data_IF_475646798813
#
_entry.id   IF_475646798813
#
_cell.length_a   1.000
_cell.length_b   1.000
_cell.length_c   1.000
_cell.angle_alpha   90.00
_cell.angle_beta   90.00
_cell.angle_gamma   90.00
#
_symmetry.space_group_name_H-M   'P 1'
#
loop_
_entity.id
_entity.type
_entity.pdbx_description
1 polymer ?
#
# COMPACT_ATOMS: atom_id res chain seq x y z
N UNK A 1 -61.47 21.87 -41.86
CA UNK A 1 -60.66 22.03 -41.18
C UNK A 1 -59.78 22.60 -41.83
N UNK A 2 -59.20 24.23 -42.00
CA UNK A 2 -57.77 24.33 -42.81
C UNK A 2 -56.58 24.92 -41.83
N UNK A 3 -56.10 24.48 -41.21
CA UNK A 3 -55.05 25.05 -40.48
C UNK A 3 -54.14 25.49 -41.04
N UNK A 4 -54.10 26.61 -41.32
CA UNK A 4 -53.25 27.54 -42.04
C UNK A 4 -51.55 27.26 -41.88
N UNK A 5 -50.88 26.99 -42.63
CA UNK A 5 -49.66 26.81 -42.85
C UNK A 5 -48.77 27.98 -42.22
N UNK A 6 -49.32 28.85 -41.87
CA UNK A 6 -48.58 29.93 -41.48
C UNK A 6 -48.66 29.57 -39.90
N UNK A 7 -49.79 28.96 -39.06
CA UNK A 7 -49.86 28.56 -37.70
C UNK A 7 -49.07 27.57 -37.48
N UNK A 8 -48.68 27.01 -38.38
CA UNK A 8 -48.03 25.42 -38.25
C UNK A 8 -46.49 25.95 -37.83
N UNK A 9 -46.29 26.90 -39.23
CA UNK A 9 -44.96 27.31 -39.31
C UNK A 9 -44.83 28.11 -38.56
N UNK A 10 -45.44 29.04 -37.44
CA UNK A 10 -45.28 30.00 -36.80
C UNK A 10 -44.14 28.91 -35.23
N UNK A 11 -45.43 27.72 -34.78
CA UNK A 11 -45.02 26.79 -33.74
C UNK A 11 -44.30 26.24 -34.02
N UNK A 12 -43.57 25.71 -34.96
CA UNK A 12 -41.95 25.03 -35.98
C UNK A 12 -40.92 25.83 -35.32
N UNK A 13 -41.58 27.48 -35.68
CA UNK A 13 -40.20 28.42 -35.22
C UNK A 13 -39.85 28.35 -34.20
N UNK A 14 -41.14 28.44 -33.08
CA UNK A 14 -40.94 28.71 -31.09
C UNK A 14 -40.01 27.67 -30.97
N UNK A 15 -40.69 26.03 -31.25
CA UNK A 15 -39.93 24.84 -31.08
C UNK A 15 -39.16 24.94 -30.96
N UNK A 16 -38.31 25.25 -32.48
CA UNK A 16 -37.28 25.49 -32.69
C UNK A 16 -35.73 26.40 -31.97
N UNK A 17 -36.67 27.59 -31.90
CA UNK A 17 -36.26 28.29 -30.67
C UNK A 17 -35.53 28.11 -29.57
N UNK A 18 -36.89 27.35 -29.16
CA UNK A 18 -36.69 27.11 -27.37
C UNK A 18 -35.44 25.94 -27.42
N UNK A 19 -35.29 25.02 -28.34
CA UNK A 19 -34.64 24.01 -28.77
C UNK A 19 -33.11 24.44 -28.53
N UNK A 20 -33.27 25.35 -29.47
CA UNK A 20 -31.41 26.28 -29.68
C UNK A 20 -31.07 27.17 -28.46
N UNK A 21 -31.99 27.04 -27.61
CA UNK A 21 -31.73 28.06 -26.36
C UNK A 21 -31.35 27.16 -25.44
N UNK A 22 -31.91 25.70 -25.37
CA UNK A 22 -31.61 25.21 -23.92
C UNK A 22 -30.45 24.60 -24.86
N UNK A 23 -30.02 24.03 -26.09
CA UNK A 23 -28.57 23.48 -26.36
C UNK A 23 -27.00 25.05 -26.00
N UNK A 24 -27.38 25.86 -26.40
CA UNK A 24 -26.27 27.16 -25.90
C UNK A 24 -26.39 27.16 -24.25
N UNK A 25 -27.32 26.98 -23.72
CA UNK A 25 -27.35 26.66 -22.41
C UNK A 25 -26.52 25.77 -21.91
N UNK A 26 -26.63 24.10 -22.77
CA UNK A 26 -26.07 23.12 -22.18
C UNK A 26 -24.53 23.29 -22.46
N UNK A 27 -24.11 23.94 -23.85
CA UNK A 27 -23.02 23.87 -24.00
C UNK A 27 -21.94 25.03 -23.63
N UNK A 28 -22.82 26.30 -22.88
CA UNK A 28 -21.74 26.78 -22.08
C UNK A 28 -21.50 26.26 -20.70
N UNK A 29 -22.54 25.76 -20.04
CA UNK A 29 -22.96 24.54 -18.79
C UNK A 29 -21.26 23.64 -18.38
N UNK A 30 -21.60 22.74 -19.78
CA UNK A 30 -20.10 21.74 -20.26
C UNK A 30 -19.07 22.51 -20.33
N UNK A 31 -19.25 23.65 -20.71
CA UNK A 31 -18.24 24.76 -20.98
C UNK A 31 -16.97 24.75 -19.85
N UNK A 32 -18.24 25.57 -18.62
CA UNK A 32 -17.95 26.11 -17.46
C UNK A 32 -17.14 24.41 -16.55
N UNK A 33 -17.85 23.44 -16.63
CA UNK A 33 -17.53 22.40 -15.70
C UNK A 33 -16.40 22.00 -16.02
N UNK A 34 -16.23 21.66 -17.52
CA UNK A 34 -14.96 20.66 -17.87
C UNK A 34 -13.42 21.95 -17.86
N UNK A 35 -13.76 23.28 -17.35
CA UNK A 35 -12.73 24.34 -17.11
C UNK A 35 -12.55 23.75 -15.47
N UNK A 36 -13.79 24.05 -14.95
CA UNK A 36 -13.77 23.34 -13.38
C UNK A 36 -12.83 22.44 -12.99
N UNK A 37 -13.62 21.38 -14.12
CA UNK A 37 -12.72 19.97 -13.44
C UNK A 37 -11.37 20.12 -13.89
N UNK A 38 -10.96 20.42 -15.21
CA UNK A 38 -9.35 20.60 -15.32
C UNK A 38 -8.57 21.61 -14.55
N UNK A 39 -8.87 22.64 -14.06
CA UNK A 39 -8.67 23.29 -13.59
C UNK A 39 -8.04 23.18 -11.78
N UNK A 40 -9.18 22.55 -11.38
CA UNK A 40 -9.61 22.46 -10.23
C UNK A 40 -9.26 20.94 -9.45
N UNK A 41 -9.66 19.91 -9.86
CA UNK A 41 -9.85 18.60 -9.47
C UNK A 41 -8.73 17.81 -9.86
N UNK A 42 -8.22 17.83 -11.26
CA UNK A 42 -7.41 17.34 -11.99
C UNK A 42 -5.68 17.39 -11.19
N UNK A 43 -5.60 18.87 -10.81
CA UNK A 43 -4.31 19.09 -9.81
C UNK A 43 -4.04 18.56 -8.68
N UNK A 44 -5.41 18.51 -8.13
CA UNK A 44 -6.20 17.84 -6.57
C UNK A 44 -5.34 16.36 -6.52
N UNK A 45 -5.89 15.63 -7.54
CA UNK A 45 -5.87 14.16 -7.97
C UNK A 45 -4.48 14.04 -8.29
N UNK A 46 -3.53 14.86 -9.00
CA UNK A 46 -2.29 14.55 -9.41
C UNK A 46 -1.47 14.99 -8.46
N UNK A 47 -1.94 15.76 -7.20
CA UNK A 47 -1.03 15.69 -5.79
C UNK A 47 -1.16 14.74 -4.93
N UNK A 48 -2.30 14.49 -4.94
CA UNK A 48 -2.90 12.92 -3.84
C UNK A 48 -1.84 11.62 -4.49
N UNK A 49 -1.77 11.65 -5.60
CA UNK A 49 -1.42 10.18 -6.32
C UNK A 49 -0.02 10.62 -5.99
N UNK A 50 0.93 11.78 -5.91
CA UNK A 50 1.85 11.85 -5.71
C UNK A 50 2.27 11.40 -4.22
N UNK A 51 1.24 12.37 -3.56
CA UNK A 51 1.66 11.95 -2.01
C UNK A 51 1.14 10.71 -1.52
N UNK A 52 0.51 10.12 -1.81
CA UNK A 52 0.11 8.18 -2.33
C UNK A 52 1.28 7.73 -2.41
N UNK A 53 2.18 8.21 -3.76
CA UNK A 53 3.36 7.00 -3.83
C UNK A 53 4.30 7.57 -3.16
N UNK A 54 4.92 8.80 -2.77
CA UNK A 54 5.46 8.77 -1.57
C UNK A 54 5.62 8.42 -0.15
N UNK A 55 4.37 8.33 0.14
CA UNK A 55 4.10 7.89 1.19
C UNK A 55 3.66 5.45 1.59
N UNK A 56 3.75 5.12 0.23
CA UNK A 56 3.98 3.98 -0.18
C UNK A 56 5.20 3.60 0.02
N UNK A 57 6.40 4.53 -0.82
CA UNK A 57 7.78 4.12 -0.66
C UNK A 57 8.50 4.48 0.95
N UNK A 58 7.80 5.22 1.72
CA UNK A 58 8.75 5.56 2.92
C UNK A 58 7.52 4.21 4.05
N UNK A 59 6.77 3.66 3.74
CA UNK A 59 6.17 2.26 4.14
C UNK A 59 7.04 1.54 3.93
N UNK A 60 6.97 1.30 2.96
CA UNK A 60 7.70 -0.06 2.13
C UNK A 60 9.40 0.26 2.68
N UNK A 61 10.29 1.20 2.62
CA UNK A 61 11.55 1.81 3.40
C UNK A 61 11.36 1.02 4.82
N UNK A 62 10.55 1.69 5.78
CA UNK A 62 10.54 1.50 7.02
C UNK A 62 10.01 0.12 7.23
N UNK A 63 9.42 -0.64 6.58
CA UNK A 63 8.87 -2.05 6.55
C UNK A 63 10.14 -3.02 6.42
N UNK A 64 11.31 -2.49 5.50
CA UNK A 64 12.54 -3.12 5.31
C UNK A 64 13.20 -2.90 6.65
N UNK A 65 13.73 -1.65 6.67
CA UNK A 65 14.63 -1.03 7.77
C UNK A 65 13.76 -2.19 9.03
N UNK A 66 12.68 -2.04 9.34
CA UNK A 66 12.30 -2.70 10.95
C UNK A 66 12.17 -4.27 10.64
N UNK A 67 12.28 -4.55 9.71
CA UNK A 67 12.19 -6.55 9.63
C UNK A 67 14.12 -6.71 9.35
N UNK A 68 15.05 -5.67 8.66
CA UNK A 68 16.20 -5.59 9.69
C UNK A 68 16.65 -5.56 10.75
N UNK A 69 15.92 -4.63 11.19
CA UNK A 69 16.69 -4.23 12.62
C UNK A 69 15.78 -5.70 13.93
N UNK A 70 14.62 -6.31 13.28
CA UNK A 70 14.04 -7.45 13.79
C UNK A 70 14.80 -9.24 13.92
N UNK A 71 15.85 -8.73 12.59
CA UNK A 71 16.62 -10.04 12.05
C UNK A 71 18.04 -9.52 12.70
N UNK A 72 18.30 -8.09 13.14
CA UNK A 72 19.74 -8.05 13.96
C UNK A 72 19.40 -8.06 15.52
N UNK A 73 18.23 -8.13 15.90
CA UNK A 73 17.83 -8.62 17.15
C UNK A 73 18.05 -9.89 17.64
N UNK A 74 16.89 -11.01 16.51
CA UNK A 74 17.21 -12.23 16.65
C UNK A 74 18.47 -12.53 16.90
N UNK A 75 19.62 -12.66 15.71
CA UNK A 75 20.42 -12.77 15.64
C UNK A 75 21.92 -12.69 16.67
N UNK A 76 21.50 -11.59 17.41
CA UNK A 76 22.21 -11.29 18.61
C UNK A 76 22.08 -12.10 19.88
N UNK A 77 20.17 -12.36 19.79
CA UNK A 77 19.86 -13.19 20.90
C UNK A 77 20.14 -14.54 20.83
N UNK A 78 20.23 -14.78 19.40
CA UNK A 78 20.73 -16.79 19.32
C UNK A 78 21.80 -16.36 19.66
N UNK A 79 23.00 -15.83 18.57
CA UNK A 79 24.53 -15.87 19.06
C UNK A 79 24.76 -15.49 20.40
N UNK A 80 24.06 -15.37 21.36
CA UNK A 80 24.12 -15.22 22.76
C UNK A 80 23.92 -16.52 23.30
N UNK A 81 23.44 -17.19 23.44
CA UNK A 81 22.78 -18.59 24.14
C UNK A 81 23.21 -20.02 22.97
N UNK A 82 24.19 -19.50 21.58
CA UNK A 82 24.89 -20.67 21.58
C UNK A 82 26.75 -20.40 21.64
N UNK A 83 26.57 -18.82 22.15
CA UNK A 83 27.98 -18.93 22.59
C UNK A 83 27.95 -19.67 24.06
N UNK A 84 26.94 -19.50 24.99
CA UNK A 84 26.43 -19.61 26.29
C UNK A 84 26.47 -21.48 26.22
N UNK A 85 26.33 -22.16 24.96
CA UNK A 85 26.15 -23.54 24.87
C UNK A 85 27.57 -23.60 24.38
N UNK A 86 28.24 -23.19 23.81
CA UNK A 86 29.95 -23.42 23.77
C UNK A 86 30.50 -23.43 24.45
N UNK A 87 29.96 -22.35 25.82
CA UNK A 87 31.00 -22.80 26.94
C UNK A 87 30.37 -23.38 28.18
N UNK A 88 29.67 -24.46 27.58
CA UNK A 88 28.80 -25.71 28.02
C UNK A 88 27.77 -25.34 28.92
N UNK A 89 27.18 -24.00 29.39
CA UNK A 89 26.17 -23.63 30.01
C UNK A 89 24.79 -24.52 29.24
N UNK A 90 24.21 -24.88 30.09
CA UNK A 90 23.06 -25.77 29.71
C UNK A 90 21.18 -24.53 29.52
N UNK A 91 20.64 -24.80 28.60
CA UNK A 91 19.68 -23.60 29.11
C UNK A 91 18.56 -24.70 29.55
N UNK A 92 17.86 -23.42 30.71
CA UNK A 92 16.89 -23.71 31.43
C UNK A 92 15.52 -24.27 30.28
N UNK A 93 14.82 -24.92 30.71
CA UNK A 93 13.46 -24.93 29.79
C UNK A 93 12.78 -23.99 29.19
N UNK A 94 12.60 -22.92 30.34
CA UNK A 94 12.28 -21.39 29.87
C UNK A 94 12.82 -20.43 28.70
N UNK A 95 14.68 -21.06 28.96
CA UNK A 95 15.16 -20.45 27.84
C UNK A 95 15.33 -20.87 26.68
N UNK A 96 15.10 -22.81 26.79
CA UNK A 96 15.48 -23.64 25.45
C UNK A 96 13.52 -22.92 24.86
N UNK A 97 12.55 -22.97 25.32
CA UNK A 97 11.51 -22.37 24.62
C UNK A 97 11.70 -20.42 23.81
N UNK A 98 11.85 -20.02 25.19
CA UNK A 98 12.46 -18.84 24.24
C UNK A 98 13.52 -18.64 22.61
N UNK A 99 14.04 -19.61 22.97
CA UNK A 99 15.09 -19.84 22.10
C UNK A 99 14.67 -20.40 21.35
N UNK A 100 13.67 -21.58 20.94
CA UNK A 100 13.33 -22.02 19.88
C UNK A 100 12.01 -20.94 19.30
N UNK A 101 11.39 -19.95 20.27
CA UNK A 101 10.37 -18.93 20.02
C UNK A 101 11.49 -18.00 18.99
N UNK A 102 12.27 -17.43 19.52
CA UNK A 102 13.45 -16.43 18.44
C UNK A 102 14.30 -17.59 17.64
N UNK A 103 14.38 -18.58 17.16
CA UNK A 103 14.68 -19.33 16.35
C UNK A 103 13.93 -19.24 15.12
N UNK A 104 12.74 -19.96 15.49
CA UNK A 104 11.35 -19.69 14.85
C UNK A 104 10.89 -18.50 13.79
N UNK A 105 10.87 -17.72 14.69
CA UNK A 105 10.99 -16.03 13.93
C UNK A 105 12.41 -15.63 13.11
N UNK A 106 13.21 -16.07 13.63
CA UNK A 106 14.89 -16.01 13.20
C UNK A 106 14.41 -16.52 11.40
N UNK A 107 13.89 -17.48 11.25
CA UNK A 107 13.71 -18.37 10.04
C UNK A 107 12.19 -17.50 9.36
N UNK A 108 11.98 -17.43 9.75
CA UNK A 108 10.40 -16.57 9.09
C UNK A 108 11.08 -15.46 8.57
N UNK A 109 11.77 -14.52 8.95
CA UNK A 109 12.53 -13.43 8.80
C UNK A 109 13.74 -13.40 7.44
N UNK A 110 13.97 -14.61 7.39
CA UNK A 110 15.02 -14.85 6.69
C UNK A 110 16.34 -14.99 6.88
N UNK A 111 17.27 -15.21 8.16
CA UNK A 111 17.85 -15.91 8.89
C UNK A 111 19.14 -16.41 8.03
N UNK A 112 20.20 -15.86 8.21
CA UNK A 112 21.47 -16.44 7.22
C UNK A 112 21.71 -17.96 8.04
N UNK A 113 22.21 -19.00 7.25
CA UNK A 113 22.17 -20.33 6.95
C UNK A 113 23.96 -20.73 8.53
N UNK A 114 24.82 -19.85 8.48
CA UNK A 114 25.32 -19.58 9.88
C UNK A 114 24.89 -20.21 11.05
N UNK A 115 24.25 -18.95 11.53
CA UNK A 115 23.53 -19.75 12.68
C UNK A 115 22.61 -20.74 12.69
N UNK A 116 21.41 -20.89 11.43
CA UNK A 116 21.10 -22.61 11.17
C UNK A 116 21.72 -23.59 11.20
N UNK A 117 23.35 -23.79 10.73
CA UNK A 117 24.24 -24.72 11.28
C UNK A 117 24.40 -24.80 12.14
N UNK A 118 24.74 -23.75 12.71
CA UNK A 118 25.41 -23.52 14.24
C UNK A 118 24.32 -24.75 15.32
N UNK A 119 23.25 -23.93 15.23
CA UNK A 119 21.88 -24.53 16.12
C UNK A 119 21.99 -26.82 15.68
N UNK A 120 22.07 -26.88 14.55
CA UNK A 120 21.97 -27.90 14.00
C UNK A 120 22.59 -29.05 14.59
N UNK A 121 24.19 -28.01 14.50
CA UNK A 121 25.34 -28.92 15.14
C UNK A 121 24.78 -29.31 16.77
N UNK A 122 24.28 -28.40 17.41
CA UNK A 122 24.16 -28.55 18.61
C UNK A 122 23.56 -29.36 18.86
N UNK A 123 22.20 -29.63 17.91
CA UNK A 123 21.46 -30.54 18.51
C UNK A 123 21.84 -31.49 17.81
N UNK A 124 22.63 -31.84 17.24
CA UNK A 124 23.08 -33.14 17.08
C UNK A 124 23.78 -33.52 17.80
N UNK A 125 24.52 -32.59 18.63
CA UNK A 125 25.79 -32.73 19.98
C UNK A 125 24.63 -32.98 21.31
N UNK A 126 23.30 -33.02 21.13
CA UNK A 126 22.39 -33.01 22.52
C UNK A 126 22.52 -31.74 23.48
N UNK A 127 22.92 -31.12 22.82
CA UNK A 127 23.07 -29.63 23.77
C UNK A 127 21.83 -28.61 23.31
N UNK A 128 21.20 -28.43 22.44
CA UNK A 128 19.47 -28.50 22.35
C UNK A 128 18.60 -29.95 21.63
#
# INVERSE_FOLDING_TARGET
>A
MKIAVEDLTAFISVVAGAITGVLIISKFLNGLMTKWASTLIEPIDQKIDQSNREIKGLIEQNSEDVKQMKLDLCKNLLTRYLSDIERGTKLTEIELERFNDINSNYIKLGGNSYIHSKIDKYKAQGKL
#
